data_IF_862889434664
#
_entry.id   IF_862889434664
#
_cell.length_a   1.000
_cell.length_b   1.000
_cell.length_c   1.000
_cell.angle_alpha   90.00
_cell.angle_beta   90.00
_cell.angle_gamma   90.00
#
_symmetry.space_group_name_H-M   'P 1'
#
loop_
_entity.id
_entity.type
_entity.pdbx_description
1 polymer ?
#
# COMPACT_ATOMS: atom_id res chain seq x y z
N UNK A 1 -15.54 -40.74 -7.06
CA UNK A 1 -16.17 -38.88 -7.87
C UNK A 1 -17.09 -38.72 -6.42
N UNK A 2 -17.10 -38.71 -5.65
CA UNK A 2 -17.60 -38.22 -4.45
C UNK A 2 -17.76 -36.53 -3.54
N UNK A 3 -18.95 -36.14 -3.97
CA UNK A 3 -19.06 -34.67 -3.32
C UNK A 3 -18.43 -33.77 -3.96
N UNK A 4 -18.38 -33.44 -5.84
CA UNK A 4 -18.80 -32.31 -5.92
C UNK A 4 -19.62 -31.00 -5.82
N UNK A 5 -19.00 -29.98 -4.50
CA UNK A 5 -20.14 -28.97 -4.29
C UNK A 5 -20.46 -28.35 -5.48
N UNK A 6 -21.76 -27.52 -5.30
CA UNK A 6 -22.29 -26.22 -5.83
C UNK A 6 -21.21 -25.94 -7.09
N UNK A 7 -21.25 -26.91 -8.59
CA UNK A 7 -20.97 -26.17 -9.42
C UNK A 7 -21.17 -24.80 -9.81
N UNK A 8 -20.37 -23.80 -10.36
CA UNK A 8 -20.23 -22.55 -10.31
C UNK A 8 -19.92 -22.21 -11.61
N UNK A 9 -20.72 -21.28 -12.83
CA UNK A 9 -20.60 -20.97 -14.08
C UNK A 9 -19.69 -19.85 -13.63
N UNK A 10 -19.10 -19.14 -14.84
CA UNK A 10 -18.08 -17.98 -15.02
C UNK A 10 -19.29 -17.36 -16.02
N UNK A 11 -20.05 -16.14 -15.63
CA UNK A 11 -21.07 -16.16 -16.10
C UNK A 11 -20.58 -13.97 -16.80
N UNK A 12 -19.94 -13.50 -15.71
CA UNK A 12 -19.55 -12.54 -16.11
C UNK A 12 -18.04 -12.43 -15.95
N UNK A 13 -17.98 -12.30 -17.35
CA UNK A 13 -16.54 -12.27 -18.12
C UNK A 13 -15.92 -11.21 -18.00
N UNK A 14 -14.80 -11.11 -17.22
CA UNK A 14 -13.83 -9.65 -18.02
C UNK A 14 -12.87 -10.33 -18.71
N UNK A 15 -12.36 -9.10 -19.54
CA UNK A 15 -10.87 -9.24 -19.90
C UNK A 15 -9.98 -7.85 -19.55
N UNK A 16 -8.60 -8.40 -19.41
CA UNK A 16 -7.81 -7.30 -18.79
C UNK A 16 -6.27 -7.84 -19.95
N UNK A 17 -6.38 -7.14 -21.01
CA UNK A 17 -5.45 -7.10 -22.08
C UNK A 17 -5.43 -8.91 -22.43
N UNK A 18 -4.67 -10.06 -22.42
CA UNK A 18 -4.30 -11.62 -22.59
C UNK A 18 -5.58 -12.40 -21.22
N UNK A 19 -5.23 -11.88 -20.38
CA UNK A 19 -6.20 -12.39 -19.78
C UNK A 19 -7.68 -11.95 -19.61
N UNK A 20 -8.21 -13.15 -19.48
CA UNK A 20 -9.98 -13.82 -19.38
C UNK A 20 -10.02 -13.94 -17.99
N UNK A 21 -11.15 -13.43 -17.06
CA UNK A 21 -11.49 -13.51 -15.48
C UNK A 21 -13.08 -13.41 -15.21
N UNK A 22 -13.23 -14.17 -14.42
CA UNK A 22 -14.84 -13.99 -13.70
C UNK A 22 -14.75 -14.01 -11.93
N UNK A 23 -15.82 -13.45 -11.27
CA UNK A 23 -15.19 -13.38 -10.11
C UNK A 23 -16.68 -14.58 -9.10
N UNK A 24 -16.01 -14.97 -7.98
CA UNK A 24 -17.03 -15.71 -7.06
C UNK A 24 -16.96 -15.12 -5.58
N UNK A 25 -18.29 -14.97 -5.14
CA UNK A 25 -18.07 -14.29 -3.92
C UNK A 25 -18.18 -16.14 -3.15
N UNK A 26 -17.03 -16.56 -2.93
CA UNK A 26 -17.12 -17.74 -1.53
C UNK A 26 -17.74 -17.37 -0.35
N UNK A 27 -18.70 -17.72 -0.02
CA UNK A 27 -18.81 -17.66 1.34
C UNK A 27 -18.42 -18.59 2.37
N UNK A 28 -18.02 -17.49 3.32
CA UNK A 28 -17.51 -18.24 4.44
C UNK A 28 -17.46 -19.61 4.64
N UNK A 29 -16.36 -20.76 4.25
CA UNK A 29 -16.48 -21.81 4.97
C UNK A 29 -16.28 -21.64 6.47
N UNK A 30 -17.58 -21.80 7.13
CA UNK A 30 -17.07 -21.59 8.59
C UNK A 30 -16.13 -22.73 9.32
N UNK A 31 -16.25 -23.59 8.47
CA UNK A 31 -15.01 -24.93 9.66
C UNK A 31 -13.31 -23.99 9.18
N UNK A 32 -12.87 -23.75 10.11
CA UNK A 32 -11.49 -23.53 10.66
C UNK A 32 -10.48 -24.50 11.00
N UNK A 33 -10.37 -25.08 9.06
CA UNK A 33 -9.11 -25.48 8.77
C UNK A 33 -8.57 -24.91 7.39
N UNK A 34 -7.80 -23.91 7.35
CA UNK A 34 -7.10 -23.84 6.17
C UNK A 34 -6.31 -24.55 5.38
N UNK A 35 -6.40 -26.10 6.00
CA UNK A 35 -5.24 -26.91 5.58
C UNK A 35 -5.81 -27.58 4.27
N UNK A 36 -7.49 -27.29 3.98
CA UNK A 36 -7.43 -28.16 2.50
C UNK A 36 -8.35 -27.81 1.62
N UNK A 37 -8.86 -26.41 1.55
CA UNK A 37 -10.16 -25.71 0.25
C UNK A 37 -8.76 -25.57 -1.44
N UNK A 38 -9.17 -26.72 -1.92
CA UNK A 38 -9.00 -26.60 -3.26
C UNK A 38 -9.62 -25.73 -4.22
N UNK A 39 -9.53 -25.11 -5.18
CA UNK A 39 -11.35 -25.11 -6.15
C UNK A 39 -10.68 -25.71 -7.55
N UNK A 40 -11.52 -26.57 -7.86
CA UNK A 40 -11.00 -27.05 -9.18
C UNK A 40 -11.97 -26.03 -10.09
N UNK A 41 -11.04 -26.07 -11.14
CA UNK A 41 -11.21 -24.78 -12.92
C UNK A 41 -11.57 -26.00 -13.74
N UNK A 42 -12.33 -26.17 -14.30
CA UNK A 42 -12.82 -26.62 -15.65
C UNK A 42 -12.95 -25.72 -16.60
N UNK A 43 -12.01 -25.86 -17.67
CA UNK A 43 -12.36 -25.08 -19.10
C UNK A 43 -12.75 -25.99 -20.15
N UNK A 44 -14.16 -25.53 -20.62
CA UNK A 44 -14.38 -26.47 -22.27
C UNK A 44 -14.89 -25.68 -23.05
N UNK A 45 -14.86 -26.34 -23.84
CA UNK A 45 -15.99 -25.55 -25.24
C UNK A 45 -17.21 -25.64 -25.25
N UNK A 46 -17.63 -25.09 -25.70
CA UNK A 46 -19.33 -24.58 -25.74
C UNK A 46 -19.87 -26.33 -27.17
N UNK A 47 -19.03 -26.09 -27.50
CA UNK A 47 -19.96 -27.27 -28.72
C UNK A 47 -18.79 -28.75 -28.75
N UNK A 48 -18.61 -28.63 -27.64
CA UNK A 48 -17.79 -30.12 -26.98
C UNK A 48 -17.24 -30.79 -27.54
N UNK A 49 -15.89 -29.47 -28.54
CA UNK A 49 -15.37 -30.41 -29.77
C UNK A 49 -13.63 -30.79 -29.15
N UNK A 50 -13.75 -29.65 -28.37
CA UNK A 50 -12.38 -29.43 -27.39
C UNK A 50 -12.63 -30.05 -26.38
N UNK A 51 -11.44 -31.92 -25.55
CA UNK A 51 -11.65 -31.86 -24.86
C UNK A 51 -11.21 -31.04 -23.52
N UNK A 52 -11.92 -31.23 -22.28
CA UNK A 52 -12.16 -30.32 -21.56
C UNK A 52 -10.97 -30.52 -20.67
N UNK A 53 -10.39 -29.59 -20.23
CA UNK A 53 -9.23 -28.88 -19.14
C UNK A 53 -9.40 -28.92 -17.67
N UNK A 54 -9.10 -29.57 -17.12
CA UNK A 54 -9.37 -29.23 -15.56
C UNK A 54 -7.97 -28.96 -14.27
N UNK A 55 -8.06 -27.72 -13.67
CA UNK A 55 -6.84 -27.67 -12.75
C UNK A 55 -7.32 -27.46 -11.52
N UNK A 56 -6.73 -28.08 -10.47
CA UNK A 56 -7.34 -28.20 -9.03
C UNK A 56 -6.13 -26.85 -8.24
N UNK A 57 -6.38 -25.89 -8.14
CA UNK A 57 -6.16 -24.62 -7.42
C UNK A 57 -6.10 -24.29 -5.64
N UNK A 58 -5.10 -24.59 -5.32
CA UNK A 58 -5.09 -24.38 -3.87
C UNK A 58 -5.68 -23.00 -3.43
N UNK A 59 -6.63 -22.92 -2.06
CA UNK A 59 -7.15 -21.80 -1.96
C UNK A 59 -6.03 -20.41 -1.23
N UNK A 60 -4.34 -21.36 -1.00
CA UNK A 60 -3.67 -20.85 -0.10
C UNK A 60 -2.74 -20.14 -1.14
N UNK A 61 -2.70 -20.67 -2.65
CA UNK A 61 -1.83 -20.29 -3.91
C UNK A 61 -2.64 -18.80 -4.62
N UNK A 62 -1.77 -18.29 -4.96
CA UNK A 62 -2.49 -16.95 -5.51
C UNK A 62 -3.07 -15.62 -4.80
N UNK A 63 -3.27 -15.39 -3.62
CA UNK A 63 -3.69 -14.90 -2.92
C UNK A 63 -3.24 -13.41 -2.73
N UNK A 64 -4.33 -12.59 -3.08
CA UNK A 64 -4.05 -11.19 -3.31
C UNK A 64 -4.90 -10.57 -2.54
N UNK A 65 -4.04 -10.24 -0.90
CA UNK A 65 -4.73 -9.45 0.07
C UNK A 65 -5.77 -7.88 -0.84
N UNK A 66 -6.78 -7.73 0.22
CA UNK A 66 -6.81 -5.90 0.20
C UNK A 66 -5.88 -5.24 0.24
N UNK A 67 -5.81 -3.92 -0.13
CA UNK A 67 -4.83 -2.91 0.49
C UNK A 67 -5.32 -2.67 2.23
N UNK A 68 -4.20 -2.51 3.11
CA UNK A 68 -4.71 -2.41 4.83
C UNK A 68 -4.46 -0.51 4.28
N UNK A 69 -5.64 -0.18 5.13
CA UNK A 69 -6.11 0.94 5.73
C UNK A 69 -4.91 1.82 7.25
N UNK A 70 -4.41 2.89 6.13
CA UNK A 70 -3.93 3.73 7.40
C UNK A 70 -4.79 4.05 8.44
N UNK A 71 -4.30 3.80 9.73
CA UNK A 71 -5.64 4.26 10.95
C UNK A 71 -4.84 5.92 11.86
N UNK A 72 -3.36 5.93 11.67
CA UNK A 72 -2.94 6.57 12.50
C UNK A 72 -1.90 7.03 12.03
N UNK A 73 -1.15 8.13 11.88
CA UNK A 73 -0.41 8.69 11.32
C UNK A 73 -0.17 10.01 12.24
N UNK A 74 1.43 9.74 12.86
CA UNK A 74 1.74 11.21 14.17
C UNK A 74 3.13 11.20 14.16
N UNK A 75 3.74 11.78 14.27
CA UNK A 75 5.55 12.12 15.39
C UNK A 75 5.14 12.29 16.48
N UNK A 76 5.74 11.18 17.05
CA UNK A 76 6.34 11.44 18.55
C UNK A 76 8.09 11.48 18.67
N UNK A 77 8.67 11.95 19.37
CA UNK A 77 10.04 12.12 19.98
C UNK A 77 10.60 12.57 18.42
N UNK A 78 10.49 12.79 17.35
CA UNK A 78 10.93 12.83 15.96
C UNK A 78 10.94 11.80 15.52
N UNK A 79 10.24 11.03 15.67
CA UNK A 79 10.15 9.59 14.89
C UNK A 79 8.67 9.87 14.19
N UNK A 80 8.55 9.08 12.88
CA UNK A 80 6.81 8.90 12.45
C UNK A 80 6.83 7.88 12.70
N UNK A 81 5.52 7.73 13.11
CA UNK A 81 4.63 6.55 14.16
C UNK A 81 3.51 6.24 12.72
N UNK A 82 3.18 5.21 11.92
CA UNK A 82 2.56 4.49 11.32
C UNK A 82 1.36 3.10 11.82
N UNK A 83 0.24 3.34 12.15
CA UNK A 83 -0.77 2.28 12.07
C UNK A 83 -1.68 2.16 11.30
N UNK A 84 -1.49 1.05 11.16
CA UNK A 84 -2.83 0.08 9.77
C UNK A 84 -3.70 -0.73 10.47
N UNK A 85 -4.66 -0.77 9.81
CA UNK A 85 -5.03 -2.68 9.89
C UNK A 85 -4.94 -3.33 8.95
N UNK A 86 -4.93 -4.66 9.68
CA UNK A 86 -4.98 -5.86 8.52
C UNK A 86 -6.31 -6.35 7.86
N UNK A 87 -5.84 -6.17 6.03
CA UNK A 87 -6.83 -6.95 5.52
C UNK A 87 -7.96 -7.95 5.96
N UNK A 88 -8.95 -8.08 5.73
CA UNK A 88 -10.04 -8.92 6.54
C UNK A 88 -10.33 -9.95 5.82
N UNK A 89 -10.38 -11.28 7.08
CA UNK A 89 -9.64 -12.84 7.41
C UNK A 89 -8.39 -13.26 7.26
N UNK A 90 -7.41 -12.41 7.24
CA UNK A 90 -5.96 -12.38 7.35
C UNK A 90 -5.50 -12.20 8.71
N UNK A 91 -4.41 -13.38 9.23
CA UNK A 91 -3.90 -13.68 10.57
C UNK A 91 -2.66 -12.37 9.99
N UNK A 92 -2.69 -12.02 11.08
CA UNK A 92 -0.86 -10.88 11.07
C UNK A 92 0.47 -11.45 10.92
N UNK A 93 0.13 -12.75 11.42
CA UNK A 93 1.58 -13.75 11.55
C UNK A 93 1.69 -14.06 9.77
N UNK A 94 0.77 -14.03 9.52
CA UNK A 94 0.71 -14.49 7.80
C UNK A 94 0.61 -13.01 6.91
N UNK A 95 0.99 -12.32 6.88
CA UNK A 95 1.48 -11.03 5.91
C UNK A 95 2.54 -10.56 6.08
N UNK A 96 3.02 -9.79 5.25
CA UNK A 96 4.10 -9.12 5.66
C UNK A 96 4.23 -7.78 4.84
N UNK A 97 4.98 -6.76 5.17
CA UNK A 97 3.97 -5.04 5.23
C UNK A 97 5.00 -4.31 4.12
N UNK A 98 5.09 -3.53 3.62
CA UNK A 98 5.87 -2.68 2.58
C UNK A 98 5.42 -1.32 3.00
N UNK A 99 6.06 -0.44 3.75
CA UNK A 99 5.73 0.81 4.08
C UNK A 99 6.82 1.81 3.06
N UNK A 100 5.68 2.92 2.23
CA UNK A 100 6.60 3.78 1.24
C UNK A 100 6.83 5.23 1.92
N UNK A 101 7.21 5.88 2.54
CA UNK A 101 7.41 7.01 2.66
C UNK A 101 8.18 8.02 1.43
N UNK A 102 7.63 8.75 1.40
CA UNK A 102 7.80 10.30 0.23
C UNK A 102 7.88 11.42 0.61
N UNK A 103 8.88 11.74 1.45
CA UNK A 103 9.22 13.16 1.64
C UNK A 103 9.48 14.38 -0.04
N UNK A 104 8.87 15.58 0.83
CA UNK A 104 8.43 16.64 -0.26
C UNK A 104 9.82 17.38 -0.80
N UNK A 105 10.66 17.55 0.14
CA UNK A 105 12.07 17.76 0.22
C UNK A 105 13.05 17.09 -0.23
N UNK A 106 12.90 15.94 0.24
CA UNK A 106 14.10 14.70 -0.80
C UNK A 106 13.61 14.07 -1.85
N UNK A 107 14.37 13.74 -2.72
CA UNK A 107 14.16 12.95 -3.81
C UNK A 107 14.05 11.55 -3.76
N UNK A 108 14.17 11.07 -2.33
CA UNK A 108 14.06 9.76 -1.90
C UNK A 108 12.96 8.80 -1.60
N UNK A 109 12.66 7.92 -1.84
CA UNK A 109 11.64 7.18 -1.27
C UNK A 109 11.92 6.30 -0.89
N UNK A 110 11.74 6.03 0.58
CA UNK A 110 12.67 5.02 1.49
C UNK A 110 10.89 3.99 1.65
N UNK A 111 11.64 2.70 1.58
CA UNK A 111 11.00 1.31 2.32
C UNK A 111 11.33 0.53 2.96
N UNK A 112 10.27 0.37 3.36
CA UNK A 112 10.52 -0.21 4.84
C UNK A 112 9.68 -1.65 5.23
N UNK A 113 9.78 -2.44 5.86
CA UNK A 113 9.47 -3.98 5.99
C UNK A 113 8.51 -3.52 7.55
N UNK A 114 7.36 -3.63 8.48
CA UNK A 114 7.10 -3.99 8.90
C UNK A 114 6.11 -4.33 10.19
N UNK A 115 5.62 -4.29 10.92
CA UNK A 115 4.55 -4.52 11.34
C UNK A 115 3.18 -3.83 11.55
N UNK A 116 2.49 -4.10 12.13
CA UNK A 116 0.93 -3.04 12.36
C UNK A 116 1.48 -1.91 12.51
N UNK A 117 2.09 -1.86 13.64
CA UNK A 117 2.43 -0.69 14.62
C UNK A 117 3.89 -0.25 13.79
N UNK A 118 4.58 0.46 12.98
CA UNK A 118 5.77 1.07 12.98
C UNK A 118 6.29 2.31 13.09
N UNK A 119 7.40 1.84 13.41
CA UNK A 119 8.26 3.76 13.92
C UNK A 119 9.32 4.06 12.44
N UNK A 120 9.08 4.83 11.86
CA UNK A 120 10.43 5.14 10.99
C UNK A 120 11.03 6.73 11.30
N UNK A 121 12.39 6.08 11.64
CA UNK A 121 13.22 6.59 12.07
C UNK A 121 13.71 7.93 10.89
N UNK A 122 14.11 9.04 11.38
CA UNK A 122 14.99 10.01 10.85
C UNK A 122 13.88 10.88 9.48
N UNK A 123 12.68 10.82 10.05
CA UNK A 123 11.41 11.23 8.85
C UNK A 123 11.34 12.93 9.34
N UNK A 124 11.72 14.03 8.64
CA UNK A 124 11.74 15.61 9.02
C UNK A 124 10.26 15.75 9.21
N UNK A 125 9.94 16.47 10.32
CA UNK A 125 8.38 16.43 10.89
C UNK A 125 8.05 18.18 10.10
N UNK A 126 8.60 18.70 9.88
CA UNK A 126 8.74 20.21 9.25
C UNK A 126 8.77 20.27 7.83
N UNK A 127 9.15 18.71 7.34
CA UNK A 127 8.58 18.54 5.44
C UNK A 127 6.80 18.15 5.65
N UNK A 128 6.38 18.22 4.15
CA UNK A 128 5.17 17.12 3.85
C UNK A 128 5.78 15.93 3.90
N UNK A 129 5.40 14.80 4.50
CA UNK A 129 5.38 13.45 4.54
C UNK A 129 4.20 12.84 3.82
N UNK A 130 4.01 11.60 3.02
CA UNK A 130 3.24 11.15 2.39
C UNK A 130 3.70 9.66 2.33
N UNK A 131 2.96 8.56 3.39
CA UNK A 131 2.50 7.52 3.14
C UNK A 131 1.60 6.71 2.66
N UNK A 132 2.50 5.66 2.58
CA UNK A 132 1.40 4.41 1.63
C UNK A 132 1.99 3.13 2.22
N UNK A 133 1.07 1.80 2.36
CA UNK A 133 1.31 0.65 2.68
C UNK A 133 0.97 -0.14 1.75
N UNK A 134 1.42 -1.06 1.20
CA UNK A 134 0.79 -2.55 0.62
C UNK A 134 1.11 -3.36 1.23
N UNK A 135 0.98 -5.01 1.21
CA UNK A 135 0.79 -5.96 2.11
C UNK A 135 0.78 -7.39 0.94
N UNK A 136 1.64 -8.24 1.27
CA UNK A 136 1.14 -9.28 0.74
C UNK A 136 1.56 -10.93 1.77
N UNK A 137 1.02 -11.66 1.03
CA UNK A 137 0.80 -13.07 1.83
C UNK A 137 2.24 -13.51 2.38
N UNK A 138 2.47 -14.27 3.58
CA UNK A 138 3.36 -14.72 3.85
C UNK A 138 3.74 -16.76 3.80
N UNK A 139 4.84 -17.34 2.77
CA UNK A 139 4.88 -18.55 2.90
C UNK A 139 5.21 -19.32 4.33
N UNK A 140 4.94 -18.51 5.20
CA UNK A 140 4.74 -19.71 6.54
C UNK A 140 2.71 -20.07 6.38
N UNK A 141 1.81 -18.89 6.14
CA UNK A 141 0.80 -19.75 5.60
C UNK A 141 0.27 -19.93 4.56
N UNK A 142 0.64 -19.71 3.29
CA UNK A 142 0.38 -19.48 2.41
C UNK A 142 1.41 -20.34 1.11
N UNK A 143 1.17 -20.91 0.36
CA UNK A 143 1.94 -21.23 -0.38
C UNK A 143 2.80 -20.36 -1.46
N UNK A 144 2.48 -19.22 -1.86
CA UNK A 144 3.30 -18.18 -2.39
C UNK A 144 3.23 -16.58 -1.74
N UNK A 145 4.20 -16.01 -2.19
CA UNK A 145 4.38 -14.68 -1.43
C UNK A 145 4.58 -13.82 -2.58
N UNK A 146 4.10 -14.12 -3.79
CA UNK A 146 4.57 -13.14 -4.83
C UNK A 146 3.45 -12.22 -5.49
N UNK A 147 2.69 -12.41 -4.88
CA UNK A 147 1.21 -10.96 -4.88
C UNK A 147 1.21 -9.85 -4.17
N UNK A 148 1.59 -8.99 -4.46
CA UNK A 148 1.30 -7.63 -3.55
C UNK A 148 -0.18 -6.93 -3.45
N UNK A 149 -0.79 -6.60 -2.82
CA UNK A 149 -1.93 -6.00 -2.71
C UNK A 149 -1.84 -4.36 -3.93
N UNK A 150 -2.48 -3.88 -4.02
CA UNK A 150 -2.40 -2.39 -4.46
C UNK A 150 -1.83 -2.00 -3.28
N UNK A 151 -1.21 -0.28 -3.68
CA UNK A 151 -1.05 0.05 -2.49
C UNK A 151 -2.41 0.75 -1.70
N UNK A 152 -2.40 1.24 -0.08
CA UNK A 152 -3.01 1.95 0.24
C UNK A 152 -3.19 3.40 0.36
N UNK A 153 -4.31 3.77 0.30
CA UNK A 153 -4.56 5.50 0.07
C UNK A 153 -3.57 5.75 1.13
N UNK A 154 -2.91 6.79 0.49
CA UNK A 154 -2.38 7.85 0.40
C UNK A 154 -2.44 8.64 1.76
N UNK A 155 -1.55 9.04 2.80
CA UNK A 155 -2.06 9.74 4.13
C UNK A 155 -0.81 10.53 4.23
N UNK A 156 -0.75 11.59 4.16
CA UNK A 156 0.45 13.11 4.88
C UNK A 156 -0.02 13.33 5.51
N UNK A 157 0.91 13.76 6.70
CA UNK A 157 1.32 14.49 7.96
C UNK A 157 2.45 15.76 7.36
N UNK A 158 2.71 16.93 8.20
CA UNK A 158 3.31 17.47 8.26
C UNK A 158 2.93 18.92 7.56
N UNK A 159 4.13 19.81 7.24
CA UNK A 159 3.79 21.40 6.11
C UNK A 159 4.49 21.20 4.75
N UNK A 160 3.65 21.60 4.14
CA UNK A 160 4.46 21.95 2.69
C UNK A 160 5.07 23.23 2.90
N UNK A 161 6.06 23.18 2.86
CA UNK A 161 7.30 24.23 2.85
C UNK A 161 6.75 24.87 1.46
N UNK A 162 6.62 26.21 2.32
CA UNK A 162 6.13 27.53 1.63
C UNK A 162 7.15 28.38 1.07
N UNK A 163 7.36 27.97 -0.48
CA UNK A 163 8.68 28.69 -1.16
C UNK A 163 8.48 30.64 -1.26
N UNK A 164 7.35 31.03 -1.36
CA UNK A 164 6.88 32.50 -1.01
C UNK A 164 7.52 32.75 0.09
N UNK A 165 7.65 32.35 1.67
CA UNK A 165 8.41 32.90 2.57
C UNK A 165 9.99 32.75 2.40
N UNK A 166 10.16 31.87 1.97
CA UNK A 166 12.22 31.76 1.07
C UNK A 166 12.19 32.87 0.56
N UNK A 167 11.48 33.25 -0.63
CA UNK A 167 11.99 34.24 -1.44
C UNK A 167 11.35 35.12 -0.73
N UNK A 168 10.50 35.77 -0.35
CA UNK A 168 10.89 36.88 0.57
C UNK A 168 11.78 37.45 1.33
N UNK A 169 11.78 36.51 1.81
CA UNK A 169 13.03 37.02 2.97
C UNK A 169 14.26 37.23 2.96
N UNK A 170 14.19 36.13 1.15
CA UNK A 170 15.81 36.51 0.71
C UNK A 170 16.07 37.97 0.06
N UNK A 171 14.73 38.26 -0.54
CA UNK A 171 14.87 39.48 -1.52
C UNK A 171 14.46 40.82 0.00
N UNK A 172 14.25 40.68 0.92
CA UNK A 172 13.60 41.44 2.13
C UNK A 172 15.12 42.00 2.54
N UNK A 173 16.20 41.15 2.73
CA UNK A 173 17.42 40.95 4.00
C UNK A 173 18.24 41.99 3.36
N UNK A 174 18.58 42.16 1.64
CA UNK A 174 19.55 43.04 1.04
C UNK A 174 19.19 44.89 1.07
N UNK A 175 17.63 44.38 1.50
CA UNK A 175 16.97 46.12 1.36
C UNK A 175 16.92 46.61 2.27
N UNK A 176 17.06 45.78 3.85
CA UNK A 176 17.85 46.50 5.06
C UNK A 176 18.87 46.99 5.39
N UNK A 177 20.24 45.99 4.89
CA UNK A 177 21.01 45.98 4.73
C UNK A 177 21.24 47.41 3.90
N UNK A 178 21.06 48.13 3.06
CA UNK A 178 21.45 48.89 2.01
C UNK A 178 20.48 50.52 2.99
N UNK A 179 19.36 49.78 3.26
CA UNK A 179 18.86 51.18 4.30
C UNK A 179 19.75 51.39 5.67
N UNK A 180 20.19 50.55 6.36
CA UNK A 180 20.36 50.53 7.42
C UNK A 180 22.00 51.40 6.74
N UNK A 181 22.84 50.67 5.73
CA UNK A 181 24.38 51.39 5.52
C UNK A 181 23.51 53.17 4.92
N UNK A 182 22.42 53.11 4.24
CA UNK A 182 22.09 54.62 3.91
C UNK A 182 22.27 55.51 5.11
N UNK A 183 21.08 55.24 6.21
CA UNK A 183 21.03 55.88 7.09
C UNK A 183 22.07 56.47 8.33
N UNK A 184 23.52 54.97 8.16
CA UNK A 184 24.40 55.38 8.84
C UNK A 184 25.73 56.10 8.07
N UNK A 185 25.75 56.00 6.72
CA UNK A 185 26.18 57.25 6.33
C UNK A 185 25.72 58.47 6.26
N UNK A 186 24.21 58.81 6.39
CA UNK A 186 23.76 59.99 6.53
C UNK A 186 24.14 60.56 8.46
N UNK A 187 23.99 59.71 8.98
CA UNK A 187 24.76 60.35 10.73
C UNK A 187 26.17 60.42 10.83
N UNK A 188 27.03 59.73 9.94
CA UNK A 188 27.93 59.94 10.31
C UNK A 188 28.70 61.13 9.02
N UNK A 189 27.89 62.19 8.84
CA UNK A 189 27.98 63.40 7.68
C UNK A 189 27.25 64.74 8.92
#
# INVERSE_FOLDING_TARGET
HSSLGKILQCEDIYREGQHIGCSFALTKVKDSSFEQHSVQVMVKDNAGKIRPSFNIVPLTSHVKPDPPHIKNLSFQNGDLYVQWKNPQNFYSRCLSYEVEVNNSQAETHDIFYGTICFMIPGVLPDTLNTVRIRVKTNKLCYEDDKLWSNWSQAMSIGQKANPTFYITTLLIIPIFVAAAIIVLLLYLK
#
